data_IF_911921678595
#
_entry.id   IF_911921678595
#
_cell.length_a   1.000
_cell.length_b   1.000
_cell.length_c   1.000
_cell.angle_alpha   90.00
_cell.angle_beta   90.00
_cell.angle_gamma   90.00
#
_symmetry.space_group_name_H-M   'P 1'
#
loop_
_entity.id
_entity.type
_entity.pdbx_description
1 polymer ?
#
# COMPACT_ATOMS: atom_id res chain seq x y z
N UNK A 1 -27.34 -16.38 12.58
CA UNK A 1 -25.81 -16.62 12.00
C UNK A 1 -25.43 -16.39 10.70
N UNK A 2 -24.02 -16.24 10.58
CA UNK A 2 -23.88 -16.09 9.02
C UNK A 2 -23.86 -16.97 8.09
N UNK A 3 -24.33 -17.56 7.14
CA UNK A 3 -24.17 -18.76 6.31
C UNK A 3 -22.95 -18.97 6.15
N UNK A 4 -22.28 -20.03 6.12
CA UNK A 4 -21.32 -20.94 5.83
C UNK A 4 -20.63 -20.71 4.25
N UNK A 5 -21.16 -20.87 3.20
CA UNK A 5 -21.29 -20.31 2.11
C UNK A 5 -20.22 -19.23 2.08
N UNK A 6 -20.98 -18.04 2.65
CA UNK A 6 -20.45 -16.47 2.50
C UNK A 6 -19.34 -16.70 3.34
N UNK A 7 -18.91 -17.23 4.41
CA UNK A 7 -17.93 -16.78 4.77
C UNK A 7 -16.81 -17.49 4.32
N UNK A 8 -16.55 -19.13 3.40
CA UNK A 8 -15.79 -19.51 2.69
C UNK A 8 -15.88 -18.89 1.43
N UNK A 9 -16.43 -18.00 0.84
CA UNK A 9 -16.73 -17.21 -0.30
C UNK A 9 -15.45 -15.95 0.06
N UNK A 10 -15.85 -15.38 1.40
CA UNK A 10 -14.98 -14.40 1.97
C UNK A 10 -13.69 -14.02 2.21
N UNK A 11 -13.41 -15.62 3.02
CA UNK A 11 -12.00 -16.45 3.16
C UNK A 11 -11.03 -16.48 1.61
N UNK A 12 -11.81 -17.38 0.95
CA UNK A 12 -11.31 -17.41 -0.55
C UNK A 12 -10.74 -16.24 -1.04
N UNK A 13 -11.60 -15.33 -0.85
CA UNK A 13 -11.32 -13.90 -1.73
C UNK A 13 -9.97 -13.52 -0.87
N UNK A 14 -9.70 -13.45 0.03
CA UNK A 14 -8.62 -12.89 1.05
C UNK A 14 -7.15 -14.03 0.57
N UNK A 15 -7.53 -15.47 0.76
CA UNK A 15 -6.54 -15.80 0.59
C UNK A 15 -5.80 -16.56 -0.71
N UNK A 16 -6.50 -16.42 -1.70
CA UNK A 16 -6.35 -15.85 -3.39
C UNK A 16 -5.23 -15.01 -3.48
N UNK A 17 -5.17 -13.83 -3.20
CA UNK A 17 -3.75 -13.10 -3.09
C UNK A 17 -2.82 -13.49 -2.71
N UNK A 18 -2.71 -14.38 -1.56
CA UNK A 18 -1.63 -14.68 -0.64
C UNK A 18 -1.19 -16.03 -0.98
N UNK A 19 -1.83 -16.63 -1.73
CA UNK A 19 -1.49 -18.05 -2.48
C UNK A 19 -0.96 -18.00 -4.36
N UNK A 20 -1.10 -16.39 -4.77
CA UNK A 20 -1.47 -16.59 -6.39
C UNK A 20 -0.41 -15.33 -6.82
N UNK A 21 -0.36 -14.49 -5.86
CA UNK A 21 -0.22 -12.96 -6.77
C UNK A 21 1.43 -12.85 -6.26
N UNK A 22 1.90 -11.82 -6.95
CA UNK A 22 3.48 -11.38 -6.87
C UNK A 22 3.48 -11.24 -5.77
N UNK A 23 5.49 -12.03 -4.67
CA UNK A 23 5.37 -11.99 -3.42
C UNK A 23 4.93 -13.57 -3.39
N UNK A 24 4.93 -14.87 -3.75
CA UNK A 24 4.40 -15.70 -3.92
C UNK A 24 5.73 -16.87 -4.58
N UNK A 25 6.52 -16.71 -3.32
CA UNK A 25 8.34 -17.56 -3.89
C UNK A 25 8.44 -18.59 -3.07
N UNK A 26 8.81 -19.56 -3.50
CA UNK A 26 9.19 -20.60 -2.13
C UNK A 26 11.01 -19.94 -2.53
N UNK A 27 11.66 -19.86 -1.39
CA UNK A 27 13.17 -19.90 -0.94
C UNK A 27 13.56 -21.11 -1.11
N UNK A 28 14.82 -21.48 -1.79
CA UNK A 28 15.69 -22.45 -2.42
C UNK A 28 16.05 -23.08 -0.95
N UNK A 29 15.58 -24.31 -0.69
CA UNK A 29 15.81 -24.62 0.73
C UNK A 29 17.37 -25.16 0.94
N UNK A 30 17.84 -25.65 -0.25
CA UNK A 30 19.42 -26.60 -1.34
C UNK A 30 20.34 -25.63 -0.54
N UNK A 31 20.94 -26.13 0.72
CA UNK A 31 22.65 -26.22 0.67
C UNK A 31 23.30 -26.89 -0.84
N UNK A 32 24.78 -25.97 -1.27
CA UNK A 32 25.32 -25.66 -0.29
C UNK A 32 24.91 -23.85 -0.18
N UNK A 33 23.86 -23.15 -0.87
CA UNK A 33 23.72 -21.45 -1.19
C UNK A 33 23.91 -21.02 0.55
N UNK A 34 23.46 -19.83 0.11
CA UNK A 34 23.08 -18.73 1.09
C UNK A 34 21.88 -19.11 1.68
N UNK A 35 20.98 -18.68 2.51
CA UNK A 35 19.77 -19.38 2.39
C UNK A 35 19.15 -18.22 3.54
N UNK A 36 17.89 -17.67 3.31
CA UNK A 36 16.99 -16.29 3.99
C UNK A 36 16.90 -16.72 5.17
N UNK A 37 17.25 -16.40 6.17
CA UNK A 37 16.63 -17.08 7.72
C UNK A 37 15.73 -16.32 7.96
N UNK A 38 16.09 -14.81 8.30
CA UNK A 38 15.36 -14.23 9.26
C UNK A 38 15.01 -12.65 8.07
N UNK A 39 14.04 -12.12 8.05
CA UNK A 39 13.14 -10.60 8.02
C UNK A 39 12.97 -9.71 8.81
N UNK A 40 13.52 -8.54 9.39
CA UNK A 40 13.24 -7.57 9.93
C UNK A 40 12.73 -6.68 9.41
N UNK A 41 11.90 -6.02 9.85
CA UNK A 41 11.41 -4.79 9.03
C UNK A 41 10.50 -3.62 10.14
N UNK A 42 11.84 -2.32 9.79
CA UNK A 42 10.87 -1.33 10.78
C UNK A 42 9.92 -0.21 10.33
N UNK A 43 8.91 -0.29 10.27
CA UNK A 43 8.02 -0.14 9.60
C UNK A 43 6.82 1.73 10.78
N UNK A 44 7.06 2.84 10.79
CA UNK A 44 6.33 3.59 11.20
C UNK A 44 4.92 3.64 11.29
N UNK A 45 4.25 3.83 12.07
CA UNK A 45 2.84 3.59 12.22
C UNK A 45 1.88 5.05 12.73
N UNK A 46 1.03 5.52 12.24
CA UNK A 46 0.15 6.72 12.47
C UNK A 46 0.12 7.48 11.07
N UNK A 47 -0.35 8.56 11.31
CA UNK A 47 -0.44 9.91 10.34
C UNK A 47 0.26 10.50 10.07
N UNK A 48 1.31 10.33 8.69
CA UNK A 48 2.23 11.09 8.64
C UNK A 48 1.95 11.96 7.42
N UNK A 49 2.93 13.20 7.83
CA UNK A 49 2.32 14.02 6.62
C UNK A 49 2.54 13.82 5.37
N UNK A 50 3.55 13.33 5.16
CA UNK A 50 4.17 12.36 3.65
C UNK A 50 3.86 11.07 3.67
N UNK A 51 2.56 11.36 3.41
CA UNK A 51 1.92 9.42 3.41
C UNK A 51 2.33 8.69 2.46
N UNK A 52 3.06 8.72 1.24
CA UNK A 52 3.77 8.51 0.19
C UNK A 52 5.05 8.02 0.66
N UNK A 53 5.63 8.36 1.40
CA UNK A 53 6.82 7.77 2.32
C UNK A 53 6.88 6.33 2.55
N UNK A 54 5.95 6.05 3.37
CA UNK A 54 5.79 5.04 3.74
C UNK A 54 5.02 3.81 3.29
N UNK A 55 4.10 4.28 2.64
CA UNK A 55 3.56 3.75 2.26
C UNK A 55 3.69 2.42 1.47
N UNK A 56 4.67 2.59 0.36
CA UNK A 56 5.33 1.28 -0.23
C UNK A 56 5.81 0.10 0.78
N UNK A 57 6.64 1.13 1.72
CA UNK A 57 7.21 -0.28 3.06
C UNK A 57 5.99 -0.93 3.72
N UNK A 58 4.24 -0.42 3.95
CA UNK A 58 3.58 -1.03 4.48
C UNK A 58 2.87 -1.44 3.83
N UNK A 59 2.33 -1.34 2.26
CA UNK A 59 2.00 -2.23 1.30
C UNK A 59 2.99 -3.46 1.29
N UNK A 60 4.33 -3.41 1.10
CA UNK A 60 5.20 -4.44 1.29
C UNK A 60 4.64 -5.50 2.62
N UNK A 61 4.90 -4.85 3.60
CA UNK A 61 4.73 -5.53 4.90
C UNK A 61 2.98 -6.38 4.38
N UNK A 62 2.15 -5.40 4.47
CA UNK A 62 0.66 -6.06 4.39
C UNK A 62 0.16 -6.72 3.61
N UNK A 63 1.20 -7.01 1.94
CA UNK A 63 1.02 -7.98 0.71
C UNK A 63 2.23 -8.61 0.33
N UNK A 64 3.02 -8.23 0.46
CA UNK A 64 4.24 -9.27 -0.06
C UNK A 64 4.86 -10.35 1.01
N UNK A 65 5.31 -9.42 2.16
CA UNK A 65 6.21 -10.41 3.52
C UNK A 65 4.73 -11.85 3.91
N UNK A 66 3.00 -10.86 4.06
CA UNK A 66 2.50 -11.89 3.96
C UNK A 66 2.55 -13.71 2.92
N UNK A 67 2.72 -13.54 1.98
CA UNK A 67 2.96 -14.17 0.73
C UNK A 67 4.19 -15.06 0.92
N UNK A 68 5.25 -13.95 1.28
CA UNK A 68 6.30 -14.72 1.47
C UNK A 68 6.62 -15.50 2.78
N UNK A 69 5.82 -15.56 3.68
CA UNK A 69 5.72 -16.54 5.03
C UNK A 69 4.99 -17.63 4.58
N UNK A 70 3.48 -17.31 4.10
CA UNK A 70 2.69 -18.85 3.34
C UNK A 70 3.58 -19.87 2.84
N UNK A 71 3.99 -19.34 2.10
CA UNK A 71 5.37 -20.43 1.54
C UNK A 71 6.46 -20.63 1.98
N UNK A 72 7.22 -19.97 2.72
CA UNK A 72 7.97 -20.12 3.82
C UNK A 72 7.82 -20.34 5.28
N UNK A 73 7.14 -21.16 5.77
CA UNK A 73 7.08 -20.83 7.13
C UNK A 73 7.70 -21.09 8.40
N UNK A 74 9.03 -21.63 7.53
CA UNK A 74 10.53 -21.45 8.53
C UNK A 74 10.73 -19.57 8.33
N UNK A 75 10.69 -19.36 7.48
CA UNK A 75 11.06 -17.48 7.43
C UNK A 75 10.68 -16.96 9.02
N UNK A 76 11.56 -17.01 9.56
CA UNK A 76 11.37 -16.08 10.89
C UNK A 76 11.49 -14.64 9.99
N UNK A 77 10.05 -13.78 10.38
CA UNK A 77 9.35 -12.09 10.30
C UNK A 77 8.81 -12.19 10.88
N UNK A 78 10.14 -11.07 11.35
CA UNK A 78 9.86 -9.72 12.63
C UNK A 78 9.32 -8.30 11.54
N UNK A 79 8.54 -7.60 12.33
CA UNK A 79 7.99 -6.28 12.19
C UNK A 79 7.82 -5.45 13.21
N UNK A 80 8.94 -4.39 13.45
CA UNK A 80 8.73 -3.31 14.50
C UNK A 80 7.72 -2.38 14.47
N UNK A 81 6.42 -1.72 14.73
CA UNK A 81 5.98 -0.95 14.75
C UNK A 81 6.19 0.29 15.43
N UNK A 82 7.08 1.82 14.99
CA UNK A 82 7.66 2.71 15.74
C UNK A 82 6.47 3.56 15.43
N UNK A 83 6.11 4.28 16.78
CA UNK A 83 5.19 5.42 16.74
C UNK A 83 5.29 6.79 16.47
N UNK A 84 4.58 8.03 15.77
CA UNK A 84 5.08 8.68 15.11
C UNK A 84 5.06 10.13 15.49
N UNK A 85 6.52 10.37 15.65
CA UNK A 85 7.55 11.23 16.13
C UNK A 85 8.82 10.76 16.14
N UNK A 86 9.49 9.24 16.52
CA UNK A 86 10.50 9.19 16.47
C UNK A 86 11.22 9.15 15.46
N UNK A 87 12.42 9.83 15.25
CA UNK A 87 13.19 10.09 14.08
C UNK A 87 14.10 9.02 13.55
N UNK A 88 13.69 7.91 14.11
CA UNK A 88 14.08 6.46 13.08
C UNK A 88 13.46 6.10 12.18
N UNK A 89 15.42 5.55 10.99
CA UNK A 89 14.99 5.46 9.58
C UNK A 89 14.02 4.12 9.77
N UNK A 90 13.28 4.26 8.90
CA UNK A 90 12.93 2.80 8.03
C UNK A 90 14.19 1.90 7.37
N UNK A 91 14.15 0.80 7.49
CA UNK A 91 14.89 -0.32 7.05
C UNK A 91 14.54 -1.62 7.03
N UNK A 92 14.59 -2.10 6.40
CA UNK A 92 14.81 -3.73 6.26
C UNK A 92 16.23 -4.11 6.18
N UNK A 93 15.92 -5.42 7.11
CA UNK A 93 16.72 -6.54 7.73
C UNK A 93 16.91 -7.15 7.06
N UNK A 94 17.50 -8.04 6.05
CA UNK A 94 17.83 -9.72 6.18
C UNK A 94 19.20 -10.16 6.33
N UNK A 95 19.11 -11.09 7.07
CA UNK A 95 19.75 -12.14 7.51
C UNK A 95 20.15 -13.49 6.69
N UNK A 96 20.87 -13.80 6.54
CA UNK A 96 21.75 -15.15 5.51
C UNK A 96 22.57 -15.89 6.49
N UNK A 97 22.00 -17.42 6.48
CA UNK A 97 22.92 -18.12 7.02
C UNK A 97 23.61 -18.98 5.92
N UNK A 98 24.86 -19.18 5.99
CA UNK A 98 25.61 -20.55 4.75
C UNK A 98 26.90 -21.07 5.76
N UNK A 99 27.12 -22.32 5.29
CA UNK A 99 28.64 -22.79 5.48
C UNK A 99 29.31 -22.36 4.83
N UNK A 100 29.16 -21.65 3.74
CA UNK A 100 30.14 -21.20 2.54
C UNK A 100 30.34 -19.45 3.01
N UNK A 101 31.31 -19.11 3.83
CA UNK A 101 31.41 -18.08 4.27
C UNK A 101 31.93 -17.24 2.83
N UNK A 102 32.54 -17.01 1.84
CA UNK A 102 32.80 -16.73 0.31
C UNK A 102 31.12 -16.53 -0.52
N UNK A 103 30.51 -17.15 -0.26
CA UNK A 103 28.97 -17.63 -0.79
C UNK A 103 28.14 -15.68 -0.48
N UNK A 104 28.39 -16.04 1.09
CA UNK A 104 27.89 -15.20 2.09
C UNK A 104 28.69 -13.65 1.43
N UNK A 105 29.60 -13.29 1.53
CA UNK A 105 30.60 -12.55 1.14
C UNK A 105 29.99 -11.68 -0.52
N UNK A 106 29.81 -12.72 -1.63
CA UNK A 106 29.10 -12.49 -2.70
C UNK A 106 27.91 -11.53 -2.85
N UNK A 107 26.93 -11.53 -1.45
CA UNK A 107 25.88 -11.18 -0.99
C UNK A 107 26.24 -9.74 -1.06
N UNK A 108 26.61 -8.81 -1.28
CA UNK A 108 26.86 -7.65 -1.11
C UNK A 108 25.37 -6.83 -0.88
N UNK A 109 25.45 -5.82 -0.16
CA UNK A 109 23.94 -4.89 -0.50
C UNK A 109 24.73 -4.19 -1.66
N UNK A 110 23.49 -4.00 -2.70
CA UNK A 110 23.65 -3.10 -3.62
C UNK A 110 23.21 -2.47 -3.17
N UNK A 111 23.42 -0.96 -3.47
CA UNK A 111 22.31 0.03 -2.99
C UNK A 111 21.06 -0.22 -3.99
N UNK A 112 20.13 -0.06 -3.08
CA UNK A 112 18.54 0.26 -3.61
C UNK A 112 18.53 1.17 -4.91
N UNK A 113 17.73 1.20 -5.55
CA UNK A 113 17.95 1.81 -6.87
C UNK A 113 17.46 3.33 -6.25
N UNK A 114 17.90 4.53 -6.43
CA UNK A 114 17.44 6.12 -5.88
C UNK A 114 15.89 5.73 -6.01
N UNK A 115 14.82 6.35 -4.76
CA UNK A 115 13.92 7.05 -5.10
C UNK A 115 12.88 7.23 -5.87
N UNK A 116 12.33 6.76 -7.30
CA UNK A 116 12.12 7.34 -8.37
C UNK A 116 10.78 8.35 -7.85
N UNK A 117 11.00 8.77 -6.71
CA UNK A 117 9.83 9.63 -6.10
C UNK A 117 10.77 10.68 -6.76
N UNK A 118 10.38 11.28 -8.09
CA UNK A 118 10.53 12.82 -8.35
C UNK A 118 8.69 13.13 -7.50
N UNK A 119 9.23 13.75 -6.39
CA UNK A 119 8.48 14.19 -5.32
C UNK A 119 7.76 15.25 -5.85
N UNK A 120 6.76 14.86 -6.73
CA UNK A 120 5.87 15.85 -7.33
C UNK A 120 5.35 16.90 -6.02
N UNK A 121 6.10 18.38 -6.37
CA UNK A 121 5.75 18.94 -4.97
C UNK A 121 4.10 18.78 -4.63
N UNK A 122 4.24 18.92 -3.31
CA UNK A 122 2.79 18.89 -3.10
C UNK A 122 2.00 19.84 -3.96
N UNK A 123 0.96 19.55 -4.62
CA UNK A 123 0.06 20.69 -5.52
C UNK A 123 -0.40 20.62 -4.06
N UNK A 124 -0.42 22.37 -3.43
CA UNK A 124 -0.69 22.60 -2.69
C UNK A 124 -2.57 22.47 -2.53
N UNK A 125 -3.03 21.26 -2.13
CA UNK A 125 -4.75 21.25 -2.47
C UNK A 125 -5.38 22.25 -1.26
N UNK A 126 -4.98 22.90 -1.25
CA UNK A 126 -5.76 24.50 -1.16
C UNK A 126 -6.97 24.90 -1.66
N UNK A 127 -7.68 24.26 -1.70
CA UNK A 127 -9.48 25.01 -1.88
C UNK A 127 -9.93 24.68 -3.35
N UNK A 128 -9.13 24.60 -4.24
CA UNK A 128 -9.60 24.41 -5.18
C UNK A 128 -10.69 23.46 -6.35
N UNK A 129 -10.82 22.41 -5.22
CA UNK A 129 -11.59 21.31 -6.31
C UNK A 129 -13.35 21.42 -6.18
N UNK A 130 -13.62 22.16 -5.48
CA UNK A 130 -15.11 22.57 -5.31
C UNK A 130 -15.70 22.85 -6.76
N UNK A 131 -14.87 24.03 -7.44
CA UNK A 131 -15.54 24.54 -8.52
C UNK A 131 -15.02 23.52 -9.84
N UNK A 132 -14.22 22.18 -9.92
CA UNK A 132 -14.24 21.42 -11.33
C UNK A 132 -14.91 20.02 -10.57
N UNK A 133 -15.28 20.20 -9.46
CA UNK A 133 -16.44 19.02 -9.14
C UNK A 133 -17.86 19.19 -9.44
N UNK A 134 -18.19 20.17 -9.10
CA UNK A 134 -19.96 20.79 -9.20
C UNK A 134 -20.05 20.92 -10.74
N UNK A 135 -18.96 21.45 -11.48
CA UNK A 135 -18.95 21.93 -12.91
C UNK A 135 -19.43 20.79 -14.03
N UNK A 136 -18.41 19.81 -14.10
CA UNK A 136 -17.97 18.17 -14.60
C UNK A 136 -19.17 17.17 -14.39
N UNK A 137 -19.63 17.50 -13.11
CA UNK A 137 -20.72 16.46 -12.94
C UNK A 137 -21.88 16.62 -13.65
N UNK A 138 -22.31 17.88 -13.95
CA UNK A 138 -23.44 18.41 -14.27
C UNK A 138 -23.64 17.97 -16.03
N UNK A 139 -22.26 18.26 -16.80
CA UNK A 139 -21.81 18.21 -17.86
C UNK A 139 -22.24 16.44 -18.67
N UNK A 140 -22.10 15.83 -17.89
CA UNK A 140 -22.20 14.16 -18.23
C UNK A 140 -23.87 13.68 -18.93
N UNK A 141 -24.90 14.36 -18.55
CA UNK A 141 -25.98 13.53 -18.38
C UNK A 141 -26.71 15.02 -19.61
N UNK A 142 -25.87 15.89 -20.10
CA UNK A 142 -26.80 16.92 -20.63
C UNK A 142 -26.15 16.53 -22.77
N UNK A 143 -27.64 17.05 -23.23
CA UNK A 143 -27.23 16.69 -24.78
C UNK A 143 -25.96 17.73 -25.30
N UNK A 144 -25.49 17.40 -26.27
CA UNK A 144 -24.24 17.90 -26.84
C UNK A 144 -24.42 19.05 -27.18
N UNK A 145 -25.19 19.58 -27.83
CA UNK A 145 -25.86 21.18 -28.21
C UNK A 145 -25.60 22.18 -26.58
N UNK A 146 -26.47 21.44 -25.94
CA UNK A 146 -26.42 22.16 -24.30
C UNK A 146 -25.19 22.35 -23.91
N UNK A 147 -24.16 21.49 -23.95
CA UNK A 147 -23.30 21.44 -23.83
C UNK A 147 -22.12 23.00 -23.96
N UNK A 148 -22.20 23.06 -25.38
CA UNK A 148 -21.85 23.97 -26.29
C UNK A 148 -22.17 25.21 -25.75
N UNK A 149 -23.39 25.42 -25.33
CA UNK A 149 -23.77 26.63 -24.78
C UNK A 149 -23.80 27.23 -23.33
N UNK A 150 -23.58 25.89 -22.75
CA UNK A 150 -23.37 26.10 -21.34
C UNK A 150 -21.67 26.14 -21.04
N UNK A 151 -20.71 25.76 -21.64
CA UNK A 151 -19.45 25.82 -21.93
C UNK A 151 -19.42 27.79 -22.46
N UNK A 152 -19.84 27.62 -23.47
CA UNK A 152 -19.78 29.46 -23.59
C UNK A 152 -20.40 30.35 -22.71
N UNK A 153 -21.25 29.60 -21.69
CA UNK A 153 -21.61 30.92 -20.74
C UNK A 153 -20.94 30.66 -19.24
N UNK A 154 -20.46 29.59 -19.25
CA UNK A 154 -19.17 29.73 -18.05
C UNK A 154 -18.25 30.15 -18.24
N UNK A 155 -17.51 30.18 -19.41
CA UNK A 155 -15.92 31.27 -19.61
C UNK A 155 -16.06 32.07 -19.62
N UNK A 156 -16.88 32.90 -19.86
CA UNK A 156 -16.81 34.66 -19.39
C UNK A 156 -16.34 34.39 -17.61
N UNK A 157 -17.46 33.77 -16.50
CA UNK A 157 -17.57 33.50 -15.05
C UNK A 157 -16.01 32.49 -14.95
N UNK A 158 -15.31 32.23 -15.63
CA UNK A 158 -14.30 31.20 -14.95
C UNK A 158 -12.82 32.56 -15.22
N UNK A 159 -13.31 33.17 -16.63
CA UNK A 159 -12.28 34.32 -16.61
C UNK A 159 -12.31 35.05 -15.44
N UNK A 160 -13.37 35.87 -15.29
CA UNK A 160 -13.42 36.74 -14.02
C UNK A 160 -12.70 36.07 -12.62
N UNK A 161 -13.20 35.16 -12.19
CA UNK A 161 -12.25 34.21 -11.12
C UNK A 161 -11.03 34.22 -11.09
N UNK A 162 -10.49 33.89 -12.45
CA UNK A 162 -8.71 33.82 -12.18
C UNK A 162 -8.70 35.29 -12.28
N UNK A 163 -9.02 36.31 -12.73
CA UNK A 163 -8.80 37.95 -12.73
C UNK A 163 -8.73 38.14 -11.17
N UNK A 164 -9.88 37.74 -10.47
CA UNK A 164 -10.41 38.02 -9.40
C UNK A 164 -8.74 36.79 -8.09
N UNK A 165 -8.66 35.84 -8.35
CA UNK A 165 -7.54 35.35 -8.10
C UNK A 165 -6.14 35.79 -7.78
N UNK A 166 -6.02 36.49 -9.25
CA UNK A 166 -4.73 37.06 -9.61
C UNK A 166 -4.46 38.47 -8.67
N UNK A 167 -5.55 38.84 -8.46
CA UNK A 167 -5.60 40.57 -7.46
C UNK A 167 -5.33 39.89 -6.54
N UNK A 168 -6.49 39.08 -5.65
CA UNK A 168 -6.00 38.15 -4.24
C UNK A 168 -4.54 37.40 -4.08
N UNK A 169 -3.60 37.54 -5.02
CA UNK A 169 -2.64 36.58 -4.86
C UNK A 169 -1.51 37.98 -4.73
N UNK A 170 -1.56 39.30 -5.39
CA UNK A 170 -0.74 40.67 -5.05
C UNK A 170 -0.91 41.12 -3.83
N UNK A 171 -2.22 40.60 -3.48
CA UNK A 171 -2.13 41.65 -1.56
C UNK A 171 -1.51 40.78 -0.40
N UNK A 172 -1.68 39.86 -0.72
CA UNK A 172 -1.80 38.69 0.62
C UNK A 172 -0.81 37.71 -0.25
N UNK A 173 0.51 37.95 0.11
CA UNK A 173 1.63 36.92 0.30
C UNK A 173 2.24 37.43 1.97
N UNK A 174 1.74 36.45 3.01
CA UNK A 174 2.15 36.68 4.05
C UNK A 174 3.89 35.91 4.03
N UNK A 175 4.61 37.27 3.81
CA UNK A 175 6.07 37.16 3.96
C UNK A 175 6.52 35.59 4.86
N UNK A 176 6.28 34.41 3.83
CA UNK A 176 6.59 32.89 4.62
C UNK A 176 7.97 32.63 4.53
N UNK A 177 8.57 34.01 5.45
CA UNK A 177 9.55 33.70 6.26
C UNK A 177 9.56 32.39 7.02
N UNK A 178 10.59 31.52 6.46
CA UNK A 178 10.22 30.22 7.67
C UNK A 178 10.05 29.29 7.44
N UNK A 179 9.18 28.69 5.80
CA UNK A 179 9.23 27.41 5.90
C UNK A 179 10.70 27.43 4.98
N UNK A 180 11.49 27.00 6.05
CA UNK A 180 13.08 25.87 5.56
C UNK A 180 12.32 25.26 4.47
N UNK A 181 13.03 24.90 3.42
CA UNK A 181 12.77 23.34 2.95
C UNK A 181 13.99 22.56 3.81
N UNK A 182 12.69 21.52 4.39
CA UNK A 182 13.73 20.22 5.08
C UNK A 182 14.54 20.02 4.01
N UNK A 183 15.92 20.04 4.37
CA UNK A 183 16.89 19.34 4.08
C UNK A 183 16.99 18.70 4.76
N UNK A 184 16.99 17.00 4.51
CA UNK A 184 17.23 16.15 4.75
C UNK A 184 18.88 16.20 5.06
N UNK A 185 19.38 16.21 6.09
CA UNK A 185 20.45 16.61 6.71
C UNK A 185 20.98 14.90 6.17
N UNK A 186 22.07 14.57 5.98
CA UNK A 186 21.92 13.25 5.51
C UNK A 186 22.46 12.83 6.98
N UNK A 187 22.94 12.98 7.74
CA UNK A 187 22.92 12.84 9.62
C UNK A 187 22.66 11.53 9.99
N UNK A 188 20.95 11.57 9.38
CA UNK A 188 19.87 10.27 9.95
C UNK A 188 20.48 9.45 9.14
N UNK A 189 21.12 8.66 8.48
CA UNK A 189 21.73 7.35 7.80
C UNK A 189 22.56 7.02 8.91
N UNK A 190 23.05 7.49 10.26
CA UNK A 190 23.70 6.96 10.76
C UNK A 190 23.69 5.25 11.83
N UNK A 191 22.26 5.54 11.80
CA UNK A 191 21.95 4.09 12.58
C UNK A 191 21.31 2.52 11.55
N UNK A 192 21.77 2.72 10.49
CA UNK A 192 21.65 1.81 9.90
C UNK A 192 22.57 0.38 10.63
N UNK A 193 21.98 -0.61 11.14
CA UNK A 193 23.11 -1.75 11.48
C UNK A 193 24.27 -1.97 10.29
N UNK A 194 25.68 -2.12 10.66
CA UNK A 194 26.78 -2.36 9.59
C UNK A 194 26.54 -3.63 9.32
N UNK A 195 27.17 -4.06 8.31
CA UNK A 195 26.86 -4.97 7.52
C UNK A 195 28.09 -5.76 7.85
N UNK A 196 27.79 -6.91 9.09
CA UNK A 196 29.15 -7.41 10.03
C UNK A 196 28.60 -9.06 9.28
N UNK A 197 29.61 -9.96 9.17
CA UNK A 197 29.39 -11.19 9.46
C UNK A 197 29.60 -12.15 10.71
N UNK A 198 28.97 -12.67 11.10
CA UNK A 198 28.89 -12.60 12.28
C UNK A 198 29.02 -14.42 12.20
N UNK A 199 30.49 -15.04 12.81
CA UNK A 199 30.10 -17.02 13.23
C UNK A 199 29.32 -17.01 13.89
N UNK A 200 28.45 -18.00 14.13
CA UNK A 200 27.12 -18.12 15.38
C UNK A 200 27.88 -20.29 15.37
N UNK A 201 27.84 -20.34 16.24
CA UNK A 201 28.24 -21.59 16.99
C UNK A 201 26.76 -22.52 16.80
N UNK A 202 26.75 -23.73 15.60
CA UNK A 202 25.75 -24.58 15.72
C UNK A 202 24.64 -24.49 17.18
N UNK A 203 23.75 -24.86 16.82
CA UNK A 203 22.74 -24.79 18.14
C UNK A 203 23.28 -26.63 18.31
N UNK A 204 22.94 -26.84 19.79
CA UNK A 204 22.95 -28.51 20.13
C UNK A 204 22.37 -28.96 19.65
N UNK A 205 22.89 -29.98 18.94
CA UNK A 205 21.90 -31.17 18.53
C UNK A 205 20.64 -31.65 19.36
N UNK A 206 19.50 -31.87 18.48
CA UNK A 206 18.64 -32.39 19.72
C UNK A 206 18.97 -33.62 20.06
N UNK A 207 19.14 -33.52 21.54
CA UNK A 207 19.37 -34.95 22.23
C UNK A 207 18.72 -36.64 21.92
N UNK A 208 17.61 -36.25 21.11
CA UNK A 208 17.28 -37.41 20.44
C UNK A 208 17.51 -37.70 18.99
N UNK A 209 18.42 -37.34 18.56
CA UNK A 209 19.16 -37.61 17.27
C UNK A 209 20.63 -38.37 17.68
N UNK A 210 20.58 -39.58 17.10
CA UNK A 210 21.37 -40.34 16.91
C UNK A 210 23.20 -39.11 16.47
N UNK A 211 23.74 -39.50 17.10
CA UNK A 211 24.69 -38.57 17.69
C UNK A 211 25.56 -38.98 15.89
N UNK A 212 25.65 -38.10 15.16
CA UNK A 212 26.83 -38.20 13.58
C UNK A 212 27.59 -37.52 14.33
N UNK A 213 28.69 -38.76 14.06
CA UNK A 213 30.40 -38.18 14.49
C UNK A 213 30.95 -37.35 13.52
N UNK A 214 30.06 -36.50 12.83
CA UNK A 214 30.69 -35.45 12.19
C UNK A 214 31.39 -34.36 13.02
N UNK A 215 32.09 -33.63 12.58
CA UNK A 215 32.83 -32.11 13.08
C UNK A 215 31.26 -31.44 13.14
N UNK A 216 31.13 -30.53 14.00
CA UNK A 216 29.76 -29.22 13.62
C UNK A 216 30.62 -28.42 12.63
N UNK A 217 29.37 -28.34 11.66
CA UNK A 217 29.68 -27.40 10.29
C UNK A 217 29.68 -26.05 10.84
N UNK A 218 31.07 -25.69 10.62
CA UNK A 218 30.66 -23.77 10.85
C UNK A 218 29.71 -23.24 10.42
N UNK A 219 28.46 -22.22 11.14
CA UNK A 219 27.88 -21.51 10.25
C UNK A 219 27.97 -20.05 10.50
N UNK A 220 28.24 -19.33 9.13
CA UNK A 220 28.02 -18.46 9.23
C UNK A 220 26.95 -17.49 9.09
N UNK A 221 27.09 -16.23 9.69
CA UNK A 221 25.44 -15.26 9.00
C UNK A 221 25.98 -13.72 8.25
N UNK A 222 25.36 -13.62 7.54
CA UNK A 222 25.47 -11.98 7.79
C UNK A 222 23.74 -11.25 7.48
N UNK A 223 24.19 -9.96 8.27
CA UNK A 223 23.06 -9.28 8.26
C UNK A 223 23.46 -8.21 7.21
N UNK A 224 21.99 -7.57 5.90
CA UNK A 224 22.04 -7.04 5.62
C UNK A 224 20.81 -6.11 5.32
N UNK A 225 21.18 -4.32 5.67
CA UNK A 225 20.20 -3.70 6.17
C UNK A 225 20.08 -2.59 4.91
N UNK A 226 18.87 -2.36 4.80
CA UNK A 226 18.81 -1.86 3.39
C UNK A 226 17.20 -0.60 3.78
N UNK A 227 17.48 0.98 3.20
CA UNK A 227 17.24 1.94 3.75
C UNK A 227 15.51 2.03 2.91
N UNK A 228 13.91 2.13 3.63
CA UNK A 228 13.02 1.53 2.49
C UNK A 228 12.62 2.67 2.55
N UNK A 229 12.72 3.82 2.94
CA UNK A 229 11.81 5.05 2.53
C UNK A 229 11.62 5.52 1.59
N UNK A 230 10.39 5.82 0.86
CA UNK A 230 10.05 6.53 -0.39
C UNK A 230 9.86 5.15 -1.17
N UNK A 231 10.14 4.17 -1.34
CA UNK A 231 10.36 3.17 -2.20
C UNK A 231 8.58 2.37 -2.56
N UNK A 232 8.90 1.65 -3.49
CA UNK A 232 7.54 1.51 -3.99
C UNK A 232 7.35 -0.38 -3.66
N UNK A 233 6.52 -0.63 -2.80
CA UNK A 233 6.56 -2.03 -2.63
C UNK A 233 6.88 -3.23 -3.80
N UNK A 234 6.66 -2.97 -4.46
CA UNK A 234 6.98 -3.52 -5.62
C UNK A 234 8.43 -3.48 -6.05
N UNK A 235 9.31 -2.52 -6.14
CA UNK A 235 10.84 -1.77 -5.81
C UNK A 235 11.91 -2.62 -4.72
N UNK A 236 11.22 -2.68 -3.70
CA UNK A 236 11.38 -3.03 -2.46
C UNK A 236 11.20 -4.78 -2.81
N UNK A 237 10.19 -5.22 -3.37
CA UNK A 237 10.22 -6.74 -3.71
C UNK A 237 11.45 -7.20 -4.70
N UNK A 238 11.14 -6.54 -6.27
CA UNK A 238 12.36 -7.11 -7.00
C UNK A 238 13.22 -6.62 -6.54
N UNK A 239 14.08 -5.91 -5.78
CA UNK A 239 15.31 -5.82 -5.24
C UNK A 239 15.44 -7.12 -4.75
N UNK A 240 14.34 -7.88 -3.44
CA UNK A 240 14.58 -8.66 -2.66
C UNK A 240 14.78 -10.44 -3.48
N UNK A 241 14.00 -9.98 -4.63
CA UNK A 241 13.97 -11.18 -5.87
C UNK A 241 15.42 -11.45 -6.67
N UNK A 242 15.93 -9.91 -7.05
CA UNK A 242 16.84 -10.54 -7.91
C UNK A 242 17.85 -10.52 -6.93
N UNK A 243 18.33 -10.25 -5.30
CA UNK A 243 19.21 -10.18 -4.91
C UNK A 243 19.25 -12.12 -3.69
N UNK A 244 17.75 -12.66 -4.51
CA UNK A 244 17.95 -13.87 -3.71
C UNK A 244 18.10 -15.24 -4.93
N UNK A 245 17.97 -14.40 -6.31
CA UNK A 245 18.21 -15.22 -7.35
C UNK A 245 17.25 -16.05 -7.71
N UNK A 246 15.70 -15.45 -6.96
CA UNK A 246 14.45 -16.12 -6.92
C UNK A 246 14.28 -16.37 -8.15
N UNK A 247 13.29 -17.32 -8.54
CA UNK A 247 12.61 -17.48 -9.86
C UNK A 247 10.90 -17.79 -9.28
N UNK A 248 9.87 -16.76 -9.66
CA UNK A 248 8.43 -16.72 -9.24
C UNK A 248 8.25 -17.87 -9.30
N UNK A 249 7.67 -18.63 -8.38
CA UNK A 249 6.34 -20.10 -8.24
C UNK A 249 5.53 -19.91 -9.49
N UNK A 250 5.32 -19.15 -10.57
CA UNK A 250 4.69 -19.19 -11.65
C UNK A 250 3.56 -20.28 -12.39
N UNK A 251 3.11 -21.07 -11.19
CA UNK A 251 2.41 -22.19 -12.26
C UNK A 251 1.31 -21.64 -11.56
N UNK A 252 0.43 -20.70 -12.07
CA UNK A 252 -1.38 -20.82 -12.23
C UNK A 252 -1.94 -21.70 -12.51
N UNK A 253 -2.36 -22.71 -11.23
CA UNK A 253 -2.59 -24.31 -11.84
C UNK A 253 -3.92 -23.65 -12.71
N UNK A 254 -4.77 -25.06 -13.45
CA UNK A 254 -6.05 -24.35 -13.83
C UNK A 254 -7.56 -24.25 -12.95
N UNK A 255 -7.25 -25.03 -12.24
CA UNK A 255 -8.33 -24.68 -10.82
C UNK A 255 -8.56 -23.32 -9.79
N UNK A 256 -6.90 -22.61 -10.05
CA UNK A 256 -6.97 -21.56 -9.06
C UNK A 256 -7.28 -20.60 -9.94
N UNK A 257 -7.04 -20.16 -11.59
CA UNK A 257 -7.53 -19.74 -12.56
C UNK A 257 -9.09 -19.47 -12.60
N UNK A 258 -9.64 -20.96 -12.56
CA UNK A 258 -10.89 -20.63 -12.18
C UNK A 258 -11.85 -20.62 -11.00
N UNK A 259 -11.02 -20.46 -10.08
CA UNK A 259 -11.70 -20.13 -8.68
C UNK A 259 -11.31 -18.46 -8.97
N UNK A 260 -10.27 -18.17 -9.13
CA UNK A 260 -10.15 -16.33 -9.64
C UNK A 260 -11.35 -15.92 -10.62
N UNK A 261 -11.78 -16.59 -11.87
CA UNK A 261 -12.39 -16.26 -12.31
C UNK A 261 -13.86 -15.78 -12.09
N UNK A 262 -14.08 -16.82 -11.14
CA UNK A 262 -15.28 -16.76 -10.27
C UNK A 262 -15.83 -15.99 -9.41
N UNK A 263 -14.38 -15.51 -9.01
CA UNK A 263 -14.29 -14.48 -7.77
C UNK A 263 -14.65 -13.10 -8.22
N UNK A 264 -13.78 -12.73 -9.72
CA UNK A 264 -14.13 -11.45 -10.75
C UNK A 264 -15.08 -11.91 -10.83
N UNK A 265 -16.10 -12.40 -11.39
CA UNK A 265 -17.46 -12.55 -12.27
C UNK A 265 -18.14 -12.29 -10.92
N UNK A 266 -18.01 -13.09 -9.42
CA UNK A 266 -18.55 -12.72 -8.07
C UNK A 266 -18.62 -10.71 -8.05
N UNK A 267 -17.16 -10.35 -8.01
CA UNK A 267 -16.88 -9.20 -7.75
C UNK A 267 -18.28 -8.03 -8.71
N UNK A 268 -17.91 -8.79 -9.69
CA UNK A 268 -18.40 -7.08 -10.69
C UNK A 268 -20.00 -7.80 -10.57
N UNK A 269 -20.90 -8.58 -10.20
CA UNK A 269 -22.40 -9.02 -10.15
C UNK A 269 -22.67 -8.48 -8.92
N UNK A 270 -21.73 -8.76 -7.34
CA UNK A 270 -22.08 -8.06 -6.41
C UNK A 270 -22.09 -5.94 -6.24
N UNK A 271 -21.52 -5.46 -7.34
CA UNK A 271 -20.84 -4.03 -7.98
C UNK A 271 -22.06 -3.72 -8.64
N UNK A 272 -22.23 -4.71 -9.38
CA UNK A 272 -23.74 -4.32 -9.78
C UNK A 272 -25.10 -4.01 -9.04
N UNK A 273 -25.21 -4.86 -8.53
CA UNK A 273 -26.01 -5.07 -6.87
C UNK A 273 -26.28 -3.93 -6.43
N UNK A 274 -24.74 -3.60 -5.34
CA UNK A 274 -24.54 -2.53 -4.86
C UNK A 274 -24.94 -1.44 -5.18
N UNK A 275 -24.92 -0.77 -6.69
CA UNK A 275 -25.70 0.48 -7.29
C UNK A 275 -26.37 -0.11 -7.58
N UNK A 276 -27.61 -0.55 -7.70
CA UNK A 276 -29.69 -1.28 -7.83
C UNK A 276 -29.38 -0.70 -6.16
N UNK A 277 -28.94 -1.14 -5.58
CA UNK A 277 -29.85 -0.86 -4.00
C UNK A 277 -29.45 0.37 -4.07
N UNK A 278 -28.08 0.96 -3.88
CA UNK A 278 -27.86 2.03 -3.87
C UNK A 278 -29.30 3.00 -4.55
N UNK A 279 -29.75 3.15 -5.92
CA UNK A 279 -30.40 3.70 -6.33
C UNK A 279 -31.52 3.67 -5.74
N UNK A 280 -32.40 2.22 -4.98
CA UNK A 280 -33.79 2.01 -4.61
C UNK A 280 -33.78 2.85 -3.32
N UNK A 281 -32.59 2.96 -2.52
CA UNK A 281 -32.45 3.70 -1.40
C UNK A 281 -32.98 4.58 -1.16
N UNK A 282 -32.07 5.08 -3.12
CA UNK A 282 -32.13 7.53 -2.87
C UNK A 282 -33.94 7.48 -3.50
N UNK A 283 -34.17 6.28 -4.37
CA UNK A 283 -35.98 6.74 -4.49
C UNK A 283 -36.78 6.84 -3.35
N UNK A 284 -36.44 5.81 -2.93
CA UNK A 284 -37.60 5.99 -1.41
C UNK A 284 -36.98 6.86 -0.45
N UNK A 285 -36.04 7.39 -0.18
CA UNK A 285 -35.56 8.77 0.47
C UNK A 285 -36.52 9.76 -0.40
N UNK A 286 -35.96 10.05 -1.86
CA UNK A 286 -37.09 11.21 -2.01
C UNK A 286 -38.47 11.15 -2.01
N UNK A 287 -38.95 9.73 -2.20
CA UNK A 287 -40.33 9.73 -2.30
C UNK A 287 -40.88 10.08 -0.40
N UNK A 288 -40.06 9.64 0.44
CA UNK A 288 -39.98 9.81 2.04
C UNK A 288 -39.83 11.35 2.26
N UNK A 289 -39.38 11.97 1.37
CA UNK A 289 -39.25 13.60 1.66
C UNK A 289 -40.41 14.55 0.47
N UNK A 290 -40.92 13.81 -0.63
CA UNK A 290 -41.96 14.56 -1.30
C UNK A 290 -43.16 14.39 -0.55
N UNK A 291 -43.19 13.13 0.58
CA UNK A 291 -44.76 12.95 1.34
C UNK A 291 -44.37 13.71 2.66
N UNK A 292 -43.45 14.03 2.83
CA UNK A 292 -42.90 14.84 4.01
C UNK A 292 -43.27 16.27 3.71
N UNK A 293 -43.04 16.61 2.51
CA UNK A 293 -43.30 18.07 1.97
C UNK A 293 -44.92 18.21 1.92
N UNK A 294 -45.46 17.29 1.31
CA UNK A 294 -46.94 17.28 1.04
C UNK A 294 -47.62 17.13 2.30
N UNK A 295 -47.13 16.53 3.00
CA UNK A 295 -48.18 16.86 4.55
C UNK A 295 -47.69 18.15 5.24
N UNK A 296 -46.16 18.62 5.35
CA UNK A 296 -46.65 20.22 5.59
C UNK A 296 -46.84 21.23 5.21
N UNK A 297 -46.91 20.91 3.76
CA UNK A 297 -47.53 21.74 2.92
C UNK A 297 -49.69 22.01 3.58
N UNK A 298 -50.18 20.59 3.59
CA UNK A 298 -51.21 20.62 3.78
C UNK A 298 -51.69 20.68 4.81
N UNK A 299 -50.47 21.00 6.22
CA UNK A 299 -50.36 21.18 7.53
C UNK A 299 -50.52 22.57 7.85
N UNK A 300 -49.83 23.66 6.41
CA UNK A 300 -50.30 24.86 6.75
C UNK A 300 -51.17 25.21 5.98
N UNK A 301 -52.31 25.11 4.66
CA UNK A 301 -53.14 24.73 4.29
C UNK A 301 -54.60 24.65 5.59
N UNK A 302 -54.29 23.78 6.03
CA UNK A 302 -55.54 23.47 7.47
C UNK A 302 -55.24 24.39 8.34
N UNK A 303 -53.99 24.93 8.57
CA UNK A 303 -53.53 26.06 9.71
C UNK A 303 -54.38 27.59 8.98
N UNK A 304 -54.31 28.23 7.87
CA UNK A 304 -54.41 29.50 7.32
C UNK A 304 -56.08 29.26 7.66
N UNK A 305 -56.81 28.40 7.49
CA UNK A 305 -58.38 28.02 7.29
C UNK A 305 -58.88 27.93 8.72
N UNK A 306 -58.28 28.01 10.08
CA UNK A 306 -58.61 28.06 11.30
C UNK A 306 -58.20 29.51 12.25
#
# INVERSE_FOLDING_TARGET
MVNAAKRMRALTAKLYPIRNEAGSIVLPSTAPGPQLKSMFMRVPTGEFPNKEWFYGARQFWRKEMQRLKYWNPALSTNVETVKHGEKEPMYLTLEYESNNRDALEKIKAEPLPKPLLKIRPLRSHGRDMTLKRVMFADLRNMAPEDRLQKLQDTIPWIMQQLDNQVMLHKEKTPKVKDIRPIKMTPELATHVPKDEIVVKAQPAADPSQPQSTSAPATLYSRKLSIPIAGLRHTEIWNWIRQHQGLRDHRRRRGAEQRAWQSLCAFGEAAQKDRRRVKRGVKNKKKEEKQLKNARDAAARIAADNV
#
